data_IF_329914001631
#
_entry.id   IF_329914001631
#
_cell.length_a   1.000
_cell.length_b   1.000
_cell.length_c   1.000
_cell.angle_alpha   90.00
_cell.angle_beta   90.00
_cell.angle_gamma   90.00
#
_symmetry.space_group_name_H-M   'P 1'
#
loop_
_entity.id
_entity.type
_entity.pdbx_description
1 polymer ?
#
# COMPACT_ATOMS: atom_id res chain seq x y z
N UNK A 1 -54.51 -21.51 -73.97
CA UNK A 1 -54.81 -21.63 -72.57
C UNK A 1 -53.69 -20.38 -71.71
N UNK A 2 -53.97 -19.61 -71.31
CA UNK A 2 -53.51 -18.78 -71.00
C UNK A 2 -53.78 -18.70 -69.04
N UNK A 3 -52.70 -18.93 -68.25
CA UNK A 3 -52.46 -18.78 -66.85
C UNK A 3 -52.25 -17.09 -66.47
N UNK A 4 -53.15 -16.53 -65.73
CA UNK A 4 -53.09 -15.24 -65.33
C UNK A 4 -52.22 -15.49 -63.98
N UNK A 5 -51.38 -15.08 -63.77
CA UNK A 5 -50.33 -14.66 -62.53
C UNK A 5 -51.43 -13.17 -61.99
N UNK A 6 -51.69 -13.91 -60.66
CA UNK A 6 -51.88 -12.30 -59.91
C UNK A 6 -50.84 -11.96 -58.87
N UNK A 7 -50.44 -11.30 -58.78
CA UNK A 7 -49.27 -10.77 -58.08
C UNK A 7 -50.16 -9.84 -57.18
N UNK A 8 -49.60 -10.19 -55.82
CA UNK A 8 -50.23 -9.69 -54.27
C UNK A 8 -49.02 -8.63 -53.79
N UNK A 9 -49.36 -7.46 -53.44
CA UNK A 9 -48.76 -6.57 -53.34
C UNK A 9 -48.58 -6.50 -51.89
N UNK A 10 -47.42 -7.19 -51.14
CA UNK A 10 -47.73 -6.66 -49.63
C UNK A 10 -46.37 -4.96 -49.50
N UNK A 11 -47.49 -4.32 -48.89
CA UNK A 11 -46.70 -3.69 -48.48
C UNK A 11 -45.96 -3.59 -46.76
N UNK A 12 -44.84 -3.45 -47.18
CA UNK A 12 -43.89 -3.25 -45.17
C UNK A 12 -43.71 -1.90 -44.97
N UNK A 13 -44.72 -1.77 -43.73
CA UNK A 13 -44.16 -1.06 -42.75
C UNK A 13 -42.96 -0.87 -42.31
N UNK A 14 -42.20 -0.30 -42.82
CA UNK A 14 -41.10 0.14 -41.74
C UNK A 14 -41.47 1.09 -40.37
N UNK A 15 -40.89 0.56 -38.99
CA UNK A 15 -40.53 0.78 -38.23
C UNK A 15 -39.06 1.54 -37.63
N UNK A 16 -39.15 2.55 -37.53
CA UNK A 16 -37.67 3.03 -37.17
C UNK A 16 -37.42 2.82 -35.98
N UNK A 17 -36.18 1.51 -36.00
CA UNK A 17 -35.69 1.49 -34.73
C UNK A 17 -34.63 2.08 -34.16
N UNK A 18 -35.41 2.68 -32.59
CA UNK A 18 -34.82 3.39 -31.99
C UNK A 18 -33.22 3.07 -31.49
N UNK A 19 -32.38 2.92 -31.79
CA UNK A 19 -30.97 2.60 -31.41
C UNK A 19 -30.74 3.66 -30.02
N UNK A 20 -30.74 2.99 -28.57
CA UNK A 20 -30.56 3.17 -27.55
C UNK A 20 -29.43 2.56 -27.48
N UNK A 21 -28.24 3.51 -27.98
CA UNK A 21 -27.14 3.77 -27.21
C UNK A 21 -26.63 3.79 -25.62
N UNK A 22 -27.13 2.78 -24.72
CA UNK A 22 -26.43 2.75 -23.32
C UNK A 22 -25.46 2.96 -23.58
N UNK A 23 -24.66 3.97 -23.59
CA UNK A 23 -23.31 4.42 -23.21
C UNK A 23 -22.78 4.24 -21.93
N UNK A 24 -22.43 3.06 -21.58
CA UNK A 24 -21.67 2.40 -20.31
C UNK A 24 -20.54 3.50 -19.52
N UNK A 25 -21.23 4.70 -18.95
CA UNK A 25 -20.17 5.63 -18.73
C UNK A 25 -19.82 4.69 -17.43
N UNK A 26 -18.15 4.27 -17.44
CA UNK A 26 -17.86 3.97 -15.97
C UNK A 26 -18.44 5.17 -14.79
N UNK A 27 -18.30 6.04 -15.21
CA UNK A 27 -18.28 6.88 -13.55
C UNK A 27 -20.12 6.97 -13.37
N UNK A 28 -21.11 6.15 -13.85
CA UNK A 28 -22.22 6.02 -14.03
C UNK A 28 -22.61 4.73 -12.97
N UNK A 29 -21.58 3.69 -13.25
CA UNK A 29 -21.68 2.15 -12.52
C UNK A 29 -20.67 2.12 -10.85
N UNK A 30 -19.98 3.31 -10.54
CA UNK A 30 -19.41 3.69 -9.17
C UNK A 30 -20.57 3.70 -8.53
N UNK A 31 -21.68 4.81 -9.11
CA UNK A 31 -22.60 5.38 -8.27
C UNK A 31 -23.69 5.05 -7.58
N UNK A 32 -23.55 3.40 -8.44
CA UNK A 32 -24.92 2.34 -8.17
C UNK A 32 -24.03 1.35 -6.87
N UNK A 33 -22.63 1.53 -6.69
CA UNK A 33 -22.12 0.69 -5.54
C UNK A 33 -22.80 0.94 -4.14
N UNK A 34 -22.76 0.25 -2.84
CA UNK A 34 -22.59 0.47 -1.78
C UNK A 34 -21.21 1.49 -1.35
N UNK A 35 -21.65 2.52 -1.08
CA UNK A 35 -20.14 3.08 -0.69
C UNK A 35 -19.37 2.53 0.81
N UNK A 36 -18.26 1.42 0.84
CA UNK A 36 -17.54 1.55 1.78
C UNK A 36 -16.90 3.12 2.87
N UNK A 37 -17.63 2.84 4.10
CA UNK A 37 -17.24 4.16 5.35
C UNK A 37 -15.88 3.61 5.77
N UNK A 38 -15.28 4.94 6.25
CA UNK A 38 -14.03 4.32 7.28
C UNK A 38 -14.41 3.31 8.34
N UNK A 39 -15.17 3.31 9.34
CA UNK A 39 -16.09 2.39 10.30
C UNK A 39 -16.93 0.80 9.20
N UNK A 40 -17.21 0.62 8.25
CA UNK A 40 -17.19 -0.45 7.27
C UNK A 40 -15.99 -0.76 6.22
N UNK A 41 -15.43 0.05 6.07
CA UNK A 41 -14.15 -0.41 5.20
C UNK A 41 -12.71 -1.22 6.24
N UNK A 42 -13.13 -2.34 5.58
CA UNK A 42 -12.57 -3.61 6.76
C UNK A 42 -11.19 -3.46 5.51
N UNK A 43 -9.88 -2.96 5.78
CA UNK A 43 -8.95 -3.07 5.22
C UNK A 43 -7.32 -3.12 6.08
N UNK A 44 -6.60 -3.82 5.57
CA UNK A 44 -5.31 -3.39 6.33
C UNK A 44 -4.54 -2.81 5.53
N UNK A 45 -3.70 -2.54 6.29
CA UNK A 45 -2.34 -1.26 5.75
C UNK A 45 -2.84 -0.75 4.10
N UNK A 46 -3.73 0.53 4.90
CA UNK A 46 -4.36 1.35 3.89
C UNK A 46 -3.33 2.62 3.10
N UNK A 47 -3.06 1.79 2.11
CA UNK A 47 -2.07 3.21 1.41
C UNK A 47 -2.77 3.99 0.59
N UNK A 48 -2.74 5.11 0.62
CA UNK A 48 -3.37 6.36 0.50
C UNK A 48 -2.82 6.97 -1.19
N UNK A 49 -3.26 6.59 -2.59
CA UNK A 49 -2.51 7.14 -3.34
C UNK A 49 -3.26 8.60 -3.94
N UNK A 50 -3.01 9.54 -4.13
CA UNK A 50 -3.78 10.89 -4.63
C UNK A 50 -3.70 11.17 -5.48
N UNK A 51 -4.75 11.50 -6.34
CA UNK A 51 -4.60 12.29 -8.03
C UNK A 51 -5.42 13.25 -8.24
N UNK A 52 -4.14 14.47 -8.10
CA UNK A 52 -4.84 15.91 -7.82
C UNK A 52 -5.79 16.25 -9.56
N UNK A 53 -4.75 15.68 -10.76
CA UNK A 53 -5.27 15.56 -11.90
C UNK A 53 -6.92 15.31 -11.88
N UNK A 54 -7.29 14.10 -11.29
CA UNK A 54 -8.24 13.31 -11.30
C UNK A 54 -9.51 13.63 -10.38
N UNK A 55 -8.92 14.59 -9.45
CA UNK A 55 -9.40 15.09 -7.58
C UNK A 55 -10.27 13.74 -7.20
N UNK A 56 -9.19 12.58 -7.06
CA UNK A 56 -9.78 11.50 -5.95
C UNK A 56 -8.23 10.92 -5.68
N UNK A 57 -9.00 10.23 -4.91
CA UNK A 57 -7.62 9.00 -4.03
C UNK A 57 -8.11 7.25 -4.65
N UNK A 58 -7.00 6.99 -4.15
CA UNK A 58 -7.31 5.48 -4.46
C UNK A 58 -6.41 4.94 -3.37
N UNK A 59 -7.22 3.42 -2.75
CA UNK A 59 -6.64 2.51 -2.27
C UNK A 59 -6.51 1.10 -3.10
N UNK A 60 -4.85 0.72 -3.22
CA UNK A 60 -4.93 -0.46 -3.59
C UNK A 60 -4.98 -1.59 -2.43
N UNK A 61 -5.23 -2.65 -2.46
CA UNK A 61 -5.70 -3.84 -1.57
C UNK A 61 -5.11 -4.99 -2.02
N UNK A 62 -4.46 -6.20 -1.13
CA UNK A 62 -4.47 -7.18 -1.92
C UNK A 62 -5.99 -8.22 -1.81
N UNK A 63 -5.90 -9.25 -2.68
CA UNK A 63 -6.68 -9.60 -3.31
C UNK A 63 -6.79 -11.10 -3.90
N UNK A 64 -7.94 -11.87 -4.10
CA UNK A 64 -7.86 -12.55 -4.92
C UNK A 64 -8.72 -12.85 -6.36
N UNK A 65 -8.32 -13.72 -6.95
CA UNK A 65 -9.10 -14.21 -8.52
C UNK A 65 -9.89 -15.05 -8.05
N UNK A 66 -11.08 -15.09 -9.11
CA UNK A 66 -12.38 -16.55 -8.41
C UNK A 66 -11.08 -18.02 -8.61
N UNK A 67 -10.59 -17.86 -9.13
CA UNK A 67 -9.19 -18.86 -9.67
C UNK A 67 -8.14 -19.26 -8.35
N UNK A 68 -8.39 -18.53 -7.31
CA UNK A 68 -7.41 -18.42 -6.42
C UNK A 68 -6.22 -17.64 -6.92
N UNK A 69 -5.42 -16.80 -8.12
CA UNK A 69 -4.57 -16.73 -8.08
C UNK A 69 -4.40 -14.97 -6.94
N UNK A 70 -3.24 -14.96 -6.90
CA UNK A 70 -2.55 -12.94 -5.96
C UNK A 70 -3.42 -12.38 -7.11
N UNK A 71 -3.93 -11.44 -6.60
CA UNK A 71 -4.50 -10.13 -7.15
C UNK A 71 -4.70 -8.73 -6.35
N UNK A 72 -4.31 -8.34 -6.80
CA UNK A 72 -5.00 -6.39 -6.36
C UNK A 72 -6.11 -5.74 -6.63
N UNK A 73 -6.55 -5.47 -5.77
CA UNK A 73 -7.86 -4.29 -6.08
C UNK A 73 -8.09 -3.08 -5.88
N UNK A 74 -8.60 -2.30 -6.41
CA UNK A 74 -8.54 -1.23 -5.85
C UNK A 74 -9.81 -0.34 -5.73
N UNK A 75 -9.87 0.57 -4.68
CA UNK A 75 -10.81 1.34 -4.40
C UNK A 75 -11.05 2.90 -4.82
N UNK A 76 -11.56 3.54 -4.87
CA UNK A 76 -11.70 5.06 -5.02
C UNK A 76 -12.41 5.84 -4.52
N UNK A 77 -12.29 6.86 -4.18
CA UNK A 77 -12.63 8.32 -3.14
C UNK A 77 -12.55 9.16 -3.70
N UNK A 78 -13.61 10.25 -3.14
CA UNK A 78 -13.36 11.57 -3.59
C UNK A 78 -13.18 12.63 -2.62
N UNK A 79 -13.63 12.23 -1.09
CA UNK A 79 -14.30 12.43 -0.03
C UNK A 79 -13.21 12.06 1.33
N UNK A 80 -12.36 10.88 0.90
CA UNK A 80 -11.62 9.81 1.98
C UNK A 80 -12.99 9.36 3.07
N UNK A 81 -13.47 9.68 2.67
CA UNK A 81 -15.55 9.12 3.65
C UNK A 81 -15.99 7.95 3.03
N UNK A 82 -16.33 7.84 1.64
CA UNK A 82 -16.87 7.09 0.52
C UNK A 82 -15.90 6.37 -0.28
N UNK A 83 -16.04 5.37 -0.23
CA UNK A 83 -15.01 4.80 -0.83
C UNK A 83 -15.72 3.30 -1.72
N UNK A 84 -15.23 3.26 -2.93
CA UNK A 84 -15.68 2.21 -4.40
C UNK A 84 -15.02 1.40 -4.87
N UNK A 85 -15.51 -0.13 -4.65
CA UNK A 85 -14.76 -0.54 -5.38
C UNK A 85 -14.41 -0.32 -6.98
N UNK A 86 -13.28 -0.31 -7.53
CA UNK A 86 -13.33 -0.03 -9.02
C UNK A 86 -12.46 -1.35 -9.59
N UNK A 87 -12.55 -2.44 -8.90
CA UNK A 87 -12.53 -3.70 -9.97
C UNK A 87 -10.77 -4.36 -9.52
N UNK A 88 -10.64 -5.18 -9.92
CA UNK A 88 -9.15 -5.88 -9.96
C UNK A 88 -8.25 -5.30 -10.93
N UNK A 89 -7.22 -4.71 -10.44
CA UNK A 89 -6.13 -4.09 -11.05
C UNK A 89 -4.58 -4.64 -11.57
N UNK A 90 -4.82 -5.85 -10.69
CA UNK A 90 -3.33 -6.97 -11.07
C UNK A 90 -3.92 -8.53 -11.10
N UNK A 91 -3.30 -9.76 -11.67
CA UNK A 91 -3.76 -10.87 -11.79
C UNK A 91 -2.48 -11.19 -11.48
N UNK A 92 -1.89 -12.37 -10.84
CA UNK A 92 -0.70 -12.51 -11.00
C UNK A 92 -0.79 -13.87 -12.31
N UNK A 93 -1.25 -14.58 -12.04
CA UNK A 93 -1.88 -15.33 -13.38
C UNK A 93 -0.88 -15.19 -15.00
N UNK A 94 -0.87 -13.63 -15.30
CA UNK A 94 -0.23 -13.86 -16.34
C UNK A 94 1.79 -13.05 -16.80
N UNK A 95 2.22 -13.64 -15.23
CA UNK A 95 3.37 -12.89 -15.03
C UNK A 95 4.60 -13.97 -14.05
N UNK A 96 5.23 -13.06 -14.01
CA UNK A 96 6.17 -14.30 -13.06
C UNK A 96 5.80 -14.72 -11.67
N UNK A 97 5.23 -13.99 -11.02
CA UNK A 97 4.25 -14.28 -9.64
C UNK A 97 3.18 -15.47 -10.03
N UNK A 98 2.85 -15.78 -11.26
CA UNK A 98 1.88 -16.97 -10.88
C UNK A 98 1.92 -18.04 -10.81
N UNK A 99 3.19 -18.44 -10.07
CA UNK A 99 3.89 -19.74 -9.29
C UNK A 99 3.46 -19.11 -7.84
N UNK A 100 3.14 -17.76 -7.23
CA UNK A 100 3.04 -17.89 -5.88
C UNK A 100 1.96 -18.81 -4.95
N UNK A 101 2.16 -19.80 -4.33
CA UNK A 101 0.92 -21.01 -3.92
C UNK A 101 -0.03 -19.62 -3.00
N UNK A 102 -1.47 -19.38 -3.31
CA UNK A 102 -2.32 -19.10 -2.67
C UNK A 102 -2.46 -19.15 -1.44
N UNK A 103 -1.99 -20.53 -0.89
CA UNK A 103 -2.72 -21.31 0.82
C UNK A 103 -1.23 -21.08 1.12
N UNK A 104 -0.01 -20.99 0.76
CA UNK A 104 1.34 -21.19 1.42
C UNK A 104 1.88 -19.78 1.41
N UNK A 105 1.86 -18.92 0.27
CA UNK A 105 2.89 -17.95 0.14
C UNK A 105 1.74 -16.45 0.81
N UNK A 106 2.85 -15.72 1.06
CA UNK A 106 2.35 -14.43 1.52
C UNK A 106 1.77 -13.49 0.77
N UNK A 107 0.97 -12.14 0.69
CA UNK A 107 0.41 -11.66 -0.28
C UNK A 107 -0.33 -10.20 0.67
N UNK A 108 0.84 -9.68 0.85
CA UNK A 108 0.62 -8.19 2.18
C UNK A 108 1.36 -7.00 1.63
N UNK A 109 0.47 -5.92 2.46
CA UNK A 109 0.71 -5.10 2.85
C UNK A 109 1.16 -4.18 1.21
N UNK A 110 -0.02 -3.90 0.43
CA UNK A 110 0.42 -3.22 -0.84
C UNK A 110 0.54 -1.48 -0.91
N UNK A 111 1.85 -0.63 -0.80
CA UNK A 111 2.13 0.49 -0.80
C UNK A 111 2.05 1.05 -2.52
N UNK A 112 0.98 1.89 -3.17
CA UNK A 112 1.33 2.40 -3.91
C UNK A 112 1.58 3.63 -4.75
N UNK A 113 2.65 4.25 -5.21
CA UNK A 113 3.02 5.38 -5.44
C UNK A 113 3.26 5.51 -7.24
N UNK A 114 3.32 6.74 -7.20
CA UNK A 114 3.60 7.49 -8.67
C UNK A 114 4.58 7.95 -8.99
N UNK A 115 5.77 7.48 -9.81
CA UNK A 115 7.19 7.67 -9.62
C UNK A 115 7.42 7.76 -11.74
N UNK A 116 8.04 9.31 -11.93
CA UNK A 116 8.25 9.41 -13.05
C UNK A 116 7.52 9.34 -14.08
N UNK A 117 6.20 9.29 -14.05
CA UNK A 117 5.05 9.09 -15.09
C UNK A 117 4.31 8.08 -14.80
N UNK A 118 4.96 7.12 -14.18
CA UNK A 118 4.79 5.21 -14.06
C UNK A 118 3.74 5.14 -12.48
N UNK A 119 3.44 4.26 -12.08
CA UNK A 119 2.57 3.59 -11.37
C UNK A 119 3.05 2.72 -10.74
N UNK A 120 3.52 2.54 -9.60
CA UNK A 120 4.37 1.25 -9.03
C UNK A 120 3.51 1.13 -7.88
N UNK A 121 3.40 -0.28 -7.78
CA UNK A 121 2.72 -0.85 -6.31
C UNK A 121 3.67 -1.61 -5.55
N UNK A 122 4.48 -1.64 -4.52
CA UNK A 122 4.95 -2.63 -3.97
C UNK A 122 4.44 -3.34 -3.08
N UNK A 123 4.92 -4.49 -2.77
CA UNK A 123 3.65 -5.68 -2.01
C UNK A 123 4.64 -6.83 -1.80
N UNK A 124 4.83 -7.33 -0.76
CA UNK A 124 5.33 -8.04 -0.12
C UNK A 124 4.46 -9.53 -0.35
N UNK A 125 5.38 -10.44 -0.94
CA UNK A 125 5.22 -11.85 -1.50
C UNK A 125 6.36 -12.46 -0.85
N UNK A 126 5.98 -14.16 -0.99
CA UNK A 126 7.20 -15.32 -0.78
C UNK A 126 6.84 -16.17 -2.12
N UNK A 127 7.89 -17.08 -2.54
CA UNK A 127 7.61 -18.12 -3.07
C UNK A 127 8.28 -19.02 -2.89
N UNK A 128 7.77 -19.90 -1.55
CA UNK A 128 8.89 -20.79 -0.81
C UNK A 128 8.96 -21.63 -1.17
N UNK A 129 7.81 -22.61 -2.88
CA UNK A 129 8.19 -23.54 -4.00
C UNK A 129 9.40 -23.62 -4.63
N UNK A 130 10.12 -22.42 -4.73
CA UNK A 130 11.25 -21.96 -5.05
C UNK A 130 12.16 -21.48 -4.52
N UNK A 131 11.87 -21.65 -2.97
CA UNK A 131 12.86 -21.13 -2.08
C UNK A 131 13.26 -19.48 -2.20
N UNK A 132 12.38 -18.86 -1.83
CA UNK A 132 12.52 -17.39 -1.95
C UNK A 132 11.85 -17.25 -0.75
N UNK A 133 12.24 -17.29 0.37
CA UNK A 133 11.24 -16.34 1.55
C UNK A 133 10.73 -14.82 1.77
N UNK A 134 10.29 -14.51 2.72
CA UNK A 134 9.36 -13.21 2.16
C UNK A 134 10.17 -12.03 1.66
N UNK A 135 9.74 -11.29 0.50
CA UNK A 135 10.31 -10.20 -0.06
C UNK A 135 9.33 -9.06 -0.38
N UNK A 136 9.89 -7.95 -0.61
CA UNK A 136 9.26 -7.11 -0.63
C UNK A 136 9.27 -6.83 -2.61
N UNK A 137 8.57 -6.74 -4.11
CA UNK A 137 8.50 -6.52 -4.71
C UNK A 137 7.57 -5.32 -5.71
N UNK A 138 8.05 -4.65 -6.55
CA UNK A 138 7.29 -3.31 -7.36
C UNK A 138 6.32 -4.34 -8.46
N UNK A 139 5.33 -4.11 -8.80
CA UNK A 139 4.31 -3.92 -9.63
C UNK A 139 4.12 -3.01 -10.54
N UNK A 140 4.31 -2.82 -11.51
CA UNK A 140 3.94 -1.24 -12.44
C UNK A 140 2.99 -1.16 -13.15
N UNK A 141 2.64 -0.09 -13.30
CA UNK A 141 1.39 0.47 -14.30
C UNK A 141 1.92 1.26 -15.46
N UNK A 142 1.76 1.68 -16.80
CA UNK A 142 1.55 2.97 -17.79
C UNK A 142 0.54 3.44 -17.82
N UNK A 143 -0.77 2.55 -17.90
CA UNK A 143 -1.92 3.12 -18.02
C UNK A 143 -2.67 4.18 -16.36
N UNK A 144 -2.06 3.68 -15.52
CA UNK A 144 -2.89 4.62 -14.45
C UNK A 144 -3.03 3.94 -13.14
N UNK A 145 -3.79 4.42 -12.24
CA UNK A 145 -3.69 3.88 -10.31
C UNK A 145 -4.56 2.66 -10.60
N UNK A 146 -5.21 2.56 -11.92
CA UNK A 146 -6.11 1.82 -11.88
C UNK A 146 -6.15 0.36 -12.98
N UNK A 147 -4.51 0.48 -13.15
CA UNK A 147 -3.55 -0.59 -13.85
C UNK A 147 -3.50 -0.90 -15.19
N UNK A 148 -3.91 -2.11 -16.44
CA UNK A 148 -3.36 -3.12 -15.48
C UNK A 148 -1.74 -3.16 -14.88
N UNK A 149 -1.43 -3.67 -13.99
CA UNK A 149 0.12 -3.98 -13.39
C UNK A 149 0.38 -4.97 -13.75
N UNK A 150 1.57 -4.89 -13.63
CA UNK A 150 2.68 -6.52 -14.08
C UNK A 150 3.75 -6.20 -13.71
N UNK A 151 4.18 -7.49 -13.41
CA UNK A 151 5.72 -8.24 -12.91
C UNK A 151 6.60 -7.11 -13.37
N UNK A 152 7.77 -7.08 -13.02
CA UNK A 152 8.51 -5.86 -14.19
C UNK A 152 10.30 -6.98 -14.50
N UNK A 153 9.68 -8.78 -14.04
CA UNK A 153 10.77 -9.66 -14.71
C UNK A 153 9.75 -10.26 -14.81
N UNK A 154 9.97 -11.52 -16.13
CA UNK A 154 10.07 -12.03 -16.26
C UNK A 154 10.27 -13.62 -15.46
N UNK A 155 11.10 -13.66 -14.81
CA UNK A 155 11.59 -14.76 -13.59
C UNK A 155 11.76 -14.12 -12.19
N UNK A 156 11.40 -14.96 -11.89
CA UNK A 156 11.02 -14.94 -10.22
C UNK A 156 11.90 -14.70 -9.35
N UNK A 157 13.28 -15.25 -9.72
CA UNK A 157 14.32 -14.72 -9.12
C UNK A 157 15.03 -13.30 -9.12
N UNK A 158 14.73 -12.62 -9.96
CA UNK A 158 14.85 -11.12 -10.29
C UNK A 158 13.73 -10.24 -9.40
N UNK A 159 12.65 -10.76 -9.16
CA UNK A 159 11.53 -9.78 -8.62
C UNK A 159 12.38 -9.49 -7.34
N UNK A 160 12.60 -9.89 -6.15
CA UNK A 160 13.17 -9.38 -4.96
C UNK A 160 14.02 -8.46 -5.60
N UNK A 161 13.23 -7.30 -4.43
CA UNK A 161 13.94 -5.49 -3.93
C UNK A 161 14.81 -5.58 -2.80
N UNK A 162 14.18 -6.39 -2.18
CA UNK A 162 14.72 -6.79 -0.36
C UNK A 162 16.28 -7.92 -1.17
N UNK A 163 17.29 -8.07 -0.11
CA UNK A 163 18.16 -8.88 -0.01
C UNK A 163 17.44 -10.63 -0.29
N UNK A 164 18.23 -11.15 -0.29
CA UNK A 164 17.88 -12.66 -1.38
C UNK A 164 18.08 -13.68 0.50
N UNK A 165 17.59 -14.56 0.48
CA UNK A 165 17.49 -15.50 1.88
C UNK A 165 17.14 -14.84 2.55
N UNK A 166 16.46 -13.78 3.01
CA UNK A 166 16.36 -12.66 4.45
C UNK A 166 14.84 -12.92 4.29
N UNK A 167 14.01 -12.70 5.48
CA UNK A 167 12.48 -12.44 5.63
C UNK A 167 12.07 -11.09 5.67
N UNK A 168 11.90 -10.98 4.72
CA UNK A 168 11.86 -8.71 4.12
C UNK A 168 10.22 -8.83 4.08
N UNK A 169 9.43 -7.84 4.51
CA UNK A 169 8.22 -7.57 4.62
C UNK A 169 8.23 -5.73 4.33
N UNK A 170 7.18 -5.04 3.77
CA UNK A 170 6.18 -3.92 4.06
C UNK A 170 7.41 -2.99 3.42
N UNK A 171 7.64 -2.90 1.74
CA UNK A 171 8.63 -2.60 1.66
C UNK A 171 8.61 -1.22 1.03
N UNK A 172 8.46 0.03 1.50
CA UNK A 172 8.20 1.04 1.10
C UNK A 172 9.06 2.26 -0.02
N UNK A 173 8.26 2.96 -1.09
CA UNK A 173 9.52 4.09 -1.57
C UNK A 173 9.86 5.09 -1.22
N UNK A 174 11.08 5.41 -0.88
CA UNK A 174 11.55 6.85 -0.58
C UNK A 174 12.73 7.11 -1.55
N UNK A 175 12.15 8.85 -1.71
CA UNK A 175 13.37 9.53 -2.80
C UNK A 175 14.03 10.45 -2.32
N UNK A 176 15.07 10.31 -2.30
CA UNK A 176 15.75 11.30 -1.64
C UNK A 176 15.97 12.93 -2.82
N UNK A 177 16.87 13.31 -1.79
CA UNK A 177 16.87 14.87 -2.49
C UNK A 177 17.14 15.12 -3.81
N UNK A 178 18.31 14.03 -4.42
CA UNK A 178 19.32 13.51 -5.49
C UNK A 178 18.58 12.51 -6.16
N UNK A 179 17.26 12.54 -5.76
CA UNK A 179 15.99 12.22 -7.02
C UNK A 179 16.74 10.35 -6.87
N UNK A 180 17.57 9.57 -5.95
CA UNK A 180 18.32 8.34 -5.46
C UNK A 180 17.05 7.61 -5.32
N UNK A 181 16.32 6.83 -5.64
CA UNK A 181 15.50 5.80 -5.26
C UNK A 181 15.83 4.44 -4.15
N UNK A 182 14.72 4.63 -2.98
CA UNK A 182 15.23 3.61 -2.01
C UNK A 182 13.87 2.95 -1.74
N UNK A 183 13.88 1.44 -1.71
CA UNK A 183 12.90 0.87 -0.06
C UNK A 183 13.54 0.77 0.93
N UNK A 184 12.46 1.13 2.03
CA UNK A 184 12.85 1.29 3.05
C UNK A 184 12.13 -0.02 3.46
N UNK A 185 12.24 -1.07 4.40
CA UNK A 185 11.53 -2.40 4.62
C UNK A 185 11.87 -2.86 5.92
N UNK A 186 11.41 -3.97 6.43
CA UNK A 186 11.37 -4.62 7.45
C UNK A 186 12.22 -5.68 7.51
N UNK A 187 12.98 -6.38 8.12
CA UNK A 187 13.83 -7.43 7.92
C UNK A 187 13.08 -7.86 9.00
N UNK A 188 12.75 -8.85 9.47
CA UNK A 188 11.47 -9.87 10.22
C UNK A 188 12.37 -10.23 11.48
N UNK A 189 11.68 -10.13 12.65
CA UNK A 189 12.14 -10.60 14.27
C UNK A 189 12.21 -12.44 13.89
N UNK A 190 11.40 -12.78 13.38
CA UNK A 190 11.17 -14.50 13.25
C UNK A 190 11.35 -15.17 12.29
N UNK A 191 12.91 -14.48 11.54
CA UNK A 191 13.74 -15.28 10.20
C UNK A 191 14.46 -16.30 10.79
N UNK A 192 14.93 -17.35 9.93
CA UNK A 192 15.43 -18.58 10.58
C UNK A 192 17.49 -18.21 10.58
N UNK A 193 17.41 -17.14 10.20
CA UNK A 193 18.23 -16.06 10.37
C UNK A 193 18.27 -15.08 11.74
N UNK A 194 17.35 -14.46 12.06
CA UNK A 194 17.48 -14.25 13.50
C UNK A 194 17.02 -14.83 14.85
N UNK A 195 18.67 -14.09 15.20
CA UNK A 195 18.69 -15.09 16.90
C UNK A 195 18.38 -14.44 17.81
N UNK A 196 17.51 -12.90 17.78
CA UNK A 196 17.58 -12.39 19.08
C UNK A 196 16.07 -11.83 18.95
N UNK A 197 15.14 -12.03 18.30
CA UNK A 197 13.99 -11.86 17.95
C UNK A 197 13.69 -10.52 17.72
N UNK A 198 14.45 -10.02 17.04
CA UNK A 198 14.38 -8.12 17.19
C UNK A 198 14.46 -8.14 15.33
N UNK A 199 13.32 -7.44 14.87
CA UNK A 199 12.92 -7.07 13.57
C UNK A 199 13.89 -5.58 13.73
N UNK A 200 14.32 -5.27 12.47
CA UNK A 200 15.22 -4.45 11.93
C UNK A 200 14.43 -3.64 10.63
N UNK A 201 14.48 -2.67 11.02
CA UNK A 201 14.46 -1.51 9.58
C UNK A 201 15.50 -1.52 8.72
N UNK A 202 15.94 -1.55 7.88
CA UNK A 202 16.62 -1.41 6.54
C UNK A 202 16.14 -0.93 5.03
N UNK A 203 17.30 0.03 4.41
CA UNK A 203 17.40 0.70 3.21
C UNK A 203 17.93 -0.38 2.42
N UNK A 204 17.39 -0.50 0.81
CA UNK A 204 18.19 -0.83 -0.09
C UNK A 204 17.95 -0.06 -1.34
N UNK A 205 19.23 0.81 -2.07
CA UNK A 205 19.16 1.80 -2.99
C UNK A 205 18.04 1.27 -4.59
N UNK A 206 17.30 1.59 -5.07
CA UNK A 206 16.87 0.77 -6.05
C UNK A 206 18.02 1.56 -7.59
N UNK A 207 17.61 1.01 -8.46
CA UNK A 207 17.63 1.31 -9.85
C UNK A 207 16.32 2.61 -10.20
N UNK A 208 16.76 3.78 -11.26
CA UNK A 208 16.22 4.57 -11.42
C UNK A 208 14.88 4.10 -12.14
N UNK A 209 14.62 2.83 -12.47
CA UNK A 209 13.19 2.12 -12.88
C UNK A 209 12.55 1.07 -11.95
N UNK A 210 13.08 1.28 -10.83
CA UNK A 210 12.82 0.71 -9.55
C UNK A 210 12.58 -0.79 -10.02
N UNK A 211 13.60 -1.25 -10.89
CA UNK A 211 13.23 -2.63 -11.34
C UNK A 211 14.95 -3.99 -10.69
N UNK A 212 15.31 -3.21 -9.81
CA UNK A 212 16.26 -3.69 -9.04
C UNK A 212 17.41 -3.24 -8.46
N UNK A 213 17.66 -3.63 -6.99
CA UNK A 213 18.64 -3.58 -6.32
C UNK A 213 20.36 -3.18 -6.80
N UNK A 214 20.98 -2.18 -6.11
CA UNK A 214 22.01 -1.16 -6.29
C UNK A 214 22.75 -1.25 -5.29
N UNK A 215 23.87 -1.75 -5.05
CA UNK A 215 25.32 -1.64 -3.93
C UNK A 215 24.04 -2.76 -2.81
N UNK A 216 24.82 -2.49 -1.33
CA UNK A 216 24.13 -3.43 -0.24
C UNK A 216 23.42 -2.39 0.27
N UNK A 217 22.55 -3.01 1.29
CA UNK A 217 21.46 -2.18 2.02
C UNK A 217 22.14 -1.57 2.92
N UNK A 218 21.33 -0.86 3.62
CA UNK A 218 21.74 -0.21 4.72
C UNK A 218 21.30 0.04 6.26
N UNK A 219 21.46 -0.48 7.19
CA UNK A 219 20.84 -0.45 8.28
C UNK A 219 20.72 0.96 8.86
N UNK A 220 19.20 1.16 9.58
CA UNK A 220 18.53 2.04 10.07
C UNK A 220 18.35 2.13 11.49
N UNK A 221 17.52 1.10 11.90
CA UNK A 221 17.37 0.71 13.49
C UNK A 221 16.85 -0.38 13.53
N UNK A 222 16.47 -0.75 15.08
CA UNK A 222 16.34 -1.94 15.80
C UNK A 222 15.10 -2.25 16.31
N UNK A 223 13.69 -2.44 16.36
CA UNK A 223 12.14 -2.14 17.23
C UNK A 223 13.22 -2.27 18.81
N UNK A 224 14.21 -3.09 19.59
CA UNK A 224 14.44 -2.98 20.65
C UNK A 224 14.71 -2.10 21.32
N UNK A 225 15.61 -0.87 20.25
CA UNK A 225 15.84 0.47 20.69
C UNK A 225 14.67 1.94 20.74
N UNK A 226 13.46 1.45 20.66
CA UNK A 226 12.21 2.27 21.13
C UNK A 226 11.85 1.79 22.43
N UNK A 227 11.94 3.03 23.41
CA UNK A 227 11.41 2.71 24.68
C UNK A 227 10.14 2.69 25.10
N UNK A 228 9.41 2.58 24.10
CA UNK A 228 7.55 2.23 24.03
C UNK A 228 7.30 0.38 23.65
N UNK A 229 8.60 -0.30 22.93
CA UNK A 229 8.22 -1.79 22.92
C UNK A 229 8.96 -2.70 23.86
N UNK A 230 8.08 -3.46 24.35
CA UNK A 230 8.77 -4.06 25.82
C UNK A 230 8.77 -5.54 25.16
N UNK A 231 8.74 -5.81 23.78
CA UNK A 231 7.96 -7.24 23.25
C UNK A 231 6.74 -7.69 23.43
N UNK A 232 6.72 -8.33 21.87
CA UNK A 232 5.73 -8.93 21.55
C UNK A 232 6.13 -10.07 21.76
N UNK A 233 5.00 -11.62 22.55
CA UNK A 233 4.66 -12.71 22.41
C UNK A 233 6.06 -13.11 22.53
N UNK A 234 6.21 -14.11 22.76
CA UNK A 234 7.82 -14.63 23.49
C UNK A 234 8.50 -13.84 23.45
N UNK A 235 8.76 -12.52 23.40
CA UNK A 235 9.91 -11.46 23.47
C UNK A 235 10.26 -11.00 22.18
N UNK A 236 9.43 -11.43 21.20
CA UNK A 236 9.97 -10.50 19.73
C UNK A 236 9.64 -9.26 19.77
N UNK A 237 10.76 -8.52 18.84
CA UNK A 237 10.54 -7.13 19.05
C UNK A 237 10.25 -6.73 17.23
N UNK A 238 9.15 -6.38 17.51
CA UNK A 238 8.58 -6.22 15.57
C UNK A 238 8.45 -4.80 15.25
N UNK A 239 8.93 -4.95 13.91
CA UNK A 239 8.96 -3.72 13.19
C UNK A 239 8.35 -3.88 11.54
N UNK A 240 6.77 -2.97 11.81
CA UNK A 240 6.27 -3.25 10.39
C UNK A 240 6.19 -1.56 9.75
N UNK A 241 6.54 -1.94 8.49
CA UNK A 241 5.57 -0.74 7.38
C UNK A 241 6.83 0.69 8.01
N UNK A 242 7.94 0.76 7.90
CA UNK A 242 8.72 1.99 7.90
C UNK A 242 8.58 2.71 7.01
N UNK A 243 8.12 3.93 7.04
CA UNK A 243 7.52 4.51 6.03
C UNK A 243 8.18 6.37 6.30
N UNK A 244 8.78 6.63 5.60
CA UNK A 244 9.59 8.01 5.62
C UNK A 244 9.32 8.82 5.26
N UNK A 245 8.85 10.10 5.77
CA UNK A 245 8.45 11.15 5.12
C UNK A 245 9.52 12.86 5.22
N UNK A 246 9.44 13.62 4.05
CA UNK A 246 10.72 14.38 4.19
C UNK A 246 9.53 15.32 4.70
N UNK A 247 9.67 15.93 6.00
CA UNK A 247 9.70 17.53 6.31
C UNK A 247 9.93 18.35 5.38
N UNK A 248 9.15 19.45 4.76
CA UNK A 248 9.54 20.19 3.45
C UNK A 248 10.23 21.78 4.71
N UNK A 249 9.41 21.61 5.71
CA UNK A 249 9.58 22.98 6.82
C UNK A 249 10.69 23.34 7.62
N UNK A 250 11.20 21.86 7.94
CA UNK A 250 13.06 22.02 8.72
C UNK A 250 13.78 20.98 7.48
N UNK A 251 13.59 20.16 6.49
CA UNK A 251 14.38 19.53 5.46
C UNK A 251 14.50 17.59 6.66
N UNK A 252 13.93 18.04 8.01
CA UNK A 252 14.59 16.49 8.34
C UNK A 252 13.35 15.58 7.72
N UNK A 253 14.15 13.90 7.62
CA UNK A 253 13.09 13.28 7.82
C UNK A 253 12.85 12.76 8.99
N UNK A 254 11.56 12.47 8.77
CA UNK A 254 10.41 11.74 9.79
C UNK A 254 10.26 10.28 9.30
N UNK A 255 10.50 9.27 10.12
CA UNK A 255 10.22 7.45 10.02
C UNK A 255 9.33 7.41 10.81
N UNK A 256 7.82 6.56 10.26
CA UNK A 256 7.03 6.21 10.77
C UNK A 256 7.20 4.73 10.62
N UNK A 257 6.82 3.90 11.27
CA UNK A 257 6.89 2.41 11.74
C UNK A 257 5.88 1.83 12.66
N UNK A 258 5.52 0.79 12.66
CA UNK A 258 4.71 0.17 13.81
C UNK A 258 5.22 -1.29 14.45
N UNK A 259 4.99 -1.06 16.08
CA UNK A 259 5.52 -2.33 16.72
C UNK A 259 4.43 -2.26 17.66
N UNK A 260 4.08 -3.46 18.59
CA UNK A 260 3.56 -3.49 19.86
C UNK A 260 3.92 -3.24 21.17
N UNK A 261 3.03 -2.40 21.65
CA UNK A 261 3.27 -2.32 23.25
C UNK A 261 2.97 -2.59 23.63
N UNK A 262 2.89 -2.12 25.26
CA UNK A 262 2.64 -3.19 26.52
C UNK A 262 0.88 -3.47 26.48
N UNK A 263 1.06 -4.79 26.63
CA UNK A 263 -0.43 -5.10 26.68
C UNK A 263 -0.73 -5.82 25.23
N UNK A 264 0.09 -5.60 24.25
CA UNK A 264 0.31 -6.58 22.79
C UNK A 264 -0.72 -5.67 21.95
N UNK A 265 -0.61 -3.94 22.06
CA UNK A 265 -1.50 -3.24 21.33
C UNK A 265 -0.86 -2.40 20.34
N UNK A 266 -1.17 -3.00 18.97
CA UNK A 266 -0.36 -2.19 18.11
C UNK A 266 -0.38 -0.99 17.77
N UNK A 267 0.61 0.31 17.51
CA UNK A 267 0.60 1.14 17.85
C UNK A 267 1.84 1.69 16.60
N UNK A 268 1.92 3.25 16.39
CA UNK A 268 2.54 3.54 15.79
C UNK A 268 3.68 4.66 16.30
N UNK A 269 4.93 4.42 15.98
CA UNK A 269 6.64 4.89 16.44
C UNK A 269 6.90 5.96 15.46
N UNK A 270 7.50 7.00 16.08
CA UNK A 270 8.52 7.98 15.23
C UNK A 270 10.04 7.88 15.59
N UNK A 271 10.48 8.10 14.40
CA UNK A 271 11.88 8.34 14.39
C UNK A 271 12.32 9.49 13.60
N UNK A 272 13.61 10.26 13.80
CA UNK A 272 13.70 11.40 13.48
C UNK A 272 14.99 11.66 12.50
N UNK A 273 15.73 11.78 11.63
CA UNK A 273 17.04 12.12 11.37
C UNK A 273 17.16 13.79 11.15
N UNK A 274 17.51 14.58 11.73
CA UNK A 274 17.93 15.66 11.90
C UNK A 274 19.01 15.98 10.76
N UNK A 275 19.84 15.14 10.47
CA UNK A 275 20.58 15.46 9.48
C UNK A 275 20.08 15.31 7.85
N UNK A 276 18.92 15.40 7.64
CA UNK A 276 17.70 14.82 6.52
C UNK A 276 18.03 14.07 5.55
N UNK A 277 18.93 13.30 5.95
CA UNK A 277 19.65 12.12 5.14
C UNK A 277 18.82 10.64 5.38
N UNK A 278 18.74 9.63 4.91
CA UNK A 278 18.40 8.46 5.37
C UNK A 278 19.58 7.43 5.82
N UNK A 279 20.47 7.98 5.88
CA UNK A 279 21.64 7.11 6.87
C UNK A 279 21.59 7.83 8.68
N UNK A 280 20.85 8.97 8.35
CA UNK A 280 20.48 8.76 9.91
C UNK A 280 21.67 9.93 10.37
N UNK A 281 21.92 10.01 11.56
CA UNK A 281 21.50 8.82 12.53
C UNK A 281 20.20 9.34 13.12
N UNK A 282 19.61 8.03 12.98
CA UNK A 282 18.18 7.96 13.68
C UNK A 282 17.93 8.02 15.25
N UNK A 283 16.61 8.73 15.70
CA UNK A 283 16.67 9.18 16.98
C UNK A 283 14.96 8.55 17.25
N UNK A 284 14.87 7.63 17.97
CA UNK A 284 13.55 7.46 18.56
C UNK A 284 12.57 8.09 19.11
N UNK A 285 11.17 8.49 19.44
CA UNK A 285 10.73 9.08 19.82
C UNK A 285 10.55 8.30 21.31
N UNK A 286 10.16 8.94 22.39
CA UNK A 286 10.01 8.15 23.41
C UNK A 286 8.80 7.59 23.43
N UNK A 287 7.65 7.75 22.99
CA UNK A 287 5.97 7.67 23.15
C UNK A 287 6.06 6.78 21.94
N UNK A 288 4.92 6.39 21.36
CA UNK A 288 4.64 6.30 20.42
C UNK A 288 3.08 7.53 20.00
N UNK A 289 2.89 7.67 18.89
CA UNK A 289 2.74 8.61 18.01
C UNK A 289 0.96 8.44 18.02
N UNK A 290 0.30 6.84 18.02
CA UNK A 290 -0.57 6.55 17.75
C UNK A 290 -0.59 5.66 19.10
N UNK A 291 -1.80 4.93 19.02
CA UNK A 291 -2.27 3.53 19.68
C UNK A 291 -2.96 2.85 19.67
N UNK A 292 -3.71 1.97 19.38
CA UNK A 292 -4.77 0.79 18.73
C UNK A 292 -4.81 0.70 16.98
N UNK A 293 -3.79 0.87 16.19
CA UNK A 293 -3.56 1.05 15.21
C UNK A 293 -2.37 1.38 14.93
N UNK A 294 -2.15 0.93 13.26
CA UNK A 294 -0.83 1.25 12.68
C UNK A 294 -0.90 0.87 11.34
N UNK A 295 0.59 0.63 10.59
CA UNK A 295 0.89 0.58 8.90
C UNK A 295 0.40 1.36 8.48
N UNK A 296 0.86 2.68 8.58
CA UNK A 296 0.64 4.46 8.69
C UNK A 296 1.46 4.74 7.25
N UNK A 297 0.73 5.04 6.72
CA UNK A 297 1.73 6.60 5.59
C UNK A 297 0.37 7.92 5.59
N UNK A 298 1.82 8.78 5.70
CA UNK A 298 1.17 10.19 5.51
C UNK A 298 1.17 10.81 3.96
N UNK A 299 0.14 11.63 3.77
CA UNK A 299 0.06 11.93 2.54
C UNK A 299 -1.07 13.77 2.67
N UNK A 300 -0.67 14.52 1.27
CA UNK A 300 -1.19 15.74 1.47
C UNK A 300 -3.00 15.37 0.85
N UNK A 301 -4.07 15.70 1.37
CA UNK A 301 -5.20 15.48 0.63
C UNK A 301 -5.27 16.31 -0.19
N UNK A 302 -6.34 16.49 -1.31
CA UNK A 302 -6.68 17.60 -2.37
C UNK A 302 -6.55 19.29 -2.02
N UNK A 303 -6.72 19.66 -1.19
CA UNK A 303 -7.04 20.77 -0.52
C UNK A 303 -5.58 21.41 0.29
N UNK A 304 -4.32 20.31 0.28
CA UNK A 304 -3.11 20.55 0.98
C UNK A 304 -2.79 20.17 2.12
N UNK A 305 -4.11 19.68 3.26
CA UNK A 305 -3.80 19.07 4.22
C UNK A 305 -3.29 17.64 4.69
N UNK A 306 -2.03 17.86 5.80
CA UNK A 306 -1.42 16.29 6.29
C UNK A 306 -2.61 15.56 6.67
N UNK A 307 -2.47 14.71 6.04
CA UNK A 307 -2.91 13.37 6.42
C UNK A 307 -2.76 11.99 7.12
N UNK A 308 -2.53 11.16 7.86
CA UNK A 308 -2.13 10.05 8.39
C UNK A 308 -3.31 8.93 7.79
N UNK A 309 -2.92 7.83 7.24
CA UNK A 309 -3.81 6.61 7.14
C UNK A 309 -3.50 5.52 7.78
N UNK A 310 -4.21 4.92 8.33
CA UNK A 310 -3.57 3.75 8.79
C UNK A 310 -4.73 2.78 9.31
N UNK A 311 -4.55 1.53 9.81
CA UNK A 311 -5.72 0.26 9.79
C UNK A 311 -5.39 0.69 11.68
N UNK A 312 -7.18 0.59 12.11
CA UNK A 312 -7.41 0.94 13.48
C UNK A 312 -7.94 -0.23 13.55
N UNK A 313 -7.49 -0.92 15.12
CA UNK A 313 -8.06 -2.19 15.67
C UNK A 313 -7.38 -3.50 14.75
N UNK A 314 -6.04 -3.57 15.35
CA UNK A 314 -5.36 -4.75 14.52
C UNK A 314 -5.68 -6.34 14.46
N UNK A 315 -6.89 -6.29 14.86
CA UNK A 315 -7.53 -7.46 15.36
C UNK A 315 -8.25 -7.64 14.16
N UNK A 316 -9.05 -6.43 13.86
CA UNK A 316 -10.66 -6.22 13.31
C UNK A 316 -10.25 -5.72 11.40
N UNK A 317 -9.20 -4.73 12.03
CA UNK A 317 -8.49 -3.90 11.23
C UNK A 317 -9.71 -3.00 9.91
N UNK A 318 -9.97 -1.83 10.42
CA UNK A 318 -10.49 -0.52 9.86
C UNK A 318 -9.90 0.40 9.18
N UNK A 319 -9.96 0.76 8.08
CA UNK A 319 -10.08 2.04 7.61
C UNK A 319 -9.80 3.45 8.46
N UNK A 320 -8.70 3.99 8.90
CA UNK A 320 -8.74 5.25 9.46
C UNK A 320 -7.76 6.24 9.28
N UNK A 321 -8.67 7.46 8.72
CA UNK A 321 -7.60 9.13 8.40
C UNK A 321 -8.17 10.09 9.38
N UNK A 322 -6.62 10.37 9.86
CA UNK A 322 -6.65 10.85 10.72
C UNK A 322 -5.61 12.59 10.64
N UNK A 323 -6.20 13.60 10.61
CA UNK A 323 -5.55 14.95 10.74
C UNK A 323 -3.92 14.88 11.67
N UNK A 324 -3.07 15.54 11.12
CA UNK A 324 -1.82 15.43 11.65
C UNK A 324 -1.23 16.84 11.04
N UNK A 325 -0.14 17.07 12.06
CA UNK A 325 0.71 18.34 11.60
C UNK A 325 2.34 17.67 12.35
N UNK A 326 3.29 18.20 11.49
CA UNK A 326 4.76 18.59 11.71
C UNK A 326 5.11 19.31 12.50
N UNK A 327 5.59 19.75 13.74
CA UNK A 327 6.28 20.69 14.06
C UNK A 327 7.31 20.25 15.16
N UNK A 328 8.37 20.92 14.59
CA UNK A 328 9.82 20.82 15.25
C UNK A 328 10.25 19.24 14.55
N UNK A 329 9.70 18.77 13.85
CA UNK A 329 10.08 17.45 13.27
C UNK A 329 9.30 16.24 13.60
N UNK A 330 8.18 16.53 14.81
CA UNK A 330 7.08 15.47 15.59
C UNK A 330 5.82 16.21 15.19
N UNK A 331 5.66 14.72 14.52
CA UNK A 331 4.21 14.39 14.82
C UNK A 331 3.21 14.26 15.06
N UNK A 332 2.38 14.82 15.23
CA UNK A 332 0.94 15.31 16.03
C UNK A 332 -0.57 14.57 15.27
N UNK A 333 -0.96 13.84 16.30
CA UNK A 333 -2.62 13.99 15.88
C UNK A 333 -3.53 14.88 16.29
N UNK A 334 -4.03 15.58 15.41
CA UNK A 334 -4.84 16.68 15.81
C UNK A 334 -5.99 16.74 15.46
N UNK A 335 -6.71 15.19 15.15
CA UNK A 335 -8.00 14.65 14.57
C UNK A 335 -9.09 14.95 16.05
N UNK A 336 -10.06 16.37 16.38
CA UNK A 336 -10.72 16.37 17.54
C UNK A 336 -11.39 14.72 18.31
N UNK A 337 -11.58 13.98 17.15
CA UNK A 337 -11.88 12.22 18.45
C UNK A 337 -11.11 11.60 18.58
N UNK A 338 -9.61 12.28 19.00
CA UNK A 338 -8.65 11.20 19.34
C UNK A 338 -8.38 12.40 20.66
N UNK A 339 -9.05 12.03 21.81
CA UNK A 339 -8.70 12.36 23.01
C UNK A 339 -7.48 12.01 23.50
N UNK A 340 -6.96 12.64 24.32
CA UNK A 340 -5.71 12.32 25.32
C UNK A 340 -6.10 11.41 26.77
N UNK A 341 -7.03 10.87 26.45
CA UNK A 341 -7.83 9.95 27.23
C UNK A 341 -7.47 8.32 26.34
N UNK A 342 -7.15 8.48 24.66
CA UNK A 342 -7.12 7.05 24.88
C UNK A 342 -5.57 6.96 24.32
N UNK A 343 -4.55 7.67 24.89
CA UNK A 343 -3.05 7.23 25.29
C UNK A 343 -2.73 6.74 26.61
N UNK A 344 -3.56 6.64 27.24
CA UNK A 344 -3.14 6.05 28.49
C UNK A 344 -3.89 4.46 28.55
N UNK A 345 -4.22 3.80 27.82
CA UNK A 345 -5.19 2.67 27.54
C UNK A 345 -4.04 1.50 27.38
#
# INVERSE_FOLDING_TARGET
MKRILLSTLLAATLFPASAHTHGNNPATKLEQATALTPETFRIRDPFVLVDKKKKCYYIITTAQTESRHRALRAYRSTDLEHWYDAGLVYDSSHDALACVDTEQDVWWAPDTYRYKGRYYTFVTSSAEANGIPRFTTALCSDKGPLGPYHAMHDNISQIPLTPDGVQCIDGSLFVDNDGTPWIVYTKEWNGPEVQNKVGEAWAQRLTKKLDGKVGDPIFLFRADEAPWVPGFKDGGHVVDAPFIWRDKQSGRLVMLWSSFTTGDVYAVGQLTSETGTIRGPWKHEPRPVFVNGGHQMLFHDLDGNLKMSLHYDNNDGHLRILDVEIADGILRVTTPSYSSADKSR
#
